data_IF_208697056349
#
_entry.id   IF_208697056349
#
_cell.length_a   1.000
_cell.length_b   1.000
_cell.length_c   1.000
_cell.angle_alpha   90.00
_cell.angle_beta   90.00
_cell.angle_gamma   90.00
#
_symmetry.space_group_name_H-M   'P 1'
#
loop_
_entity.id
_entity.type
_entity.pdbx_description
1 polymer ?
#
# COMPACT_ATOMS: atom_id res chain seq x y z
N UNK A 1 -34.15 -2.13 15.80
CA UNK A 1 -34.90 -3.28 15.88
C UNK A 1 -36.11 -2.55 14.61
N UNK A 2 -36.56 -1.30 14.89
CA UNK A 2 -38.06 -0.82 14.30
C UNK A 2 -37.10 -1.39 12.62
N UNK A 3 -36.10 -0.10 12.49
CA UNK A 3 -36.01 0.10 11.01
C UNK A 3 -35.78 -0.89 10.31
N UNK A 4 -34.78 -1.80 10.81
CA UNK A 4 -34.68 -3.49 10.08
C UNK A 4 -36.02 -4.17 9.14
N UNK A 5 -36.58 -4.26 10.47
CA UNK A 5 -37.79 -4.92 10.55
C UNK A 5 -38.53 -4.03 9.39
N UNK A 6 -38.57 -2.64 9.14
CA UNK A 6 -39.72 -2.02 8.41
C UNK A 6 -39.10 -2.03 7.06
N UNK A 7 -37.74 -2.42 7.01
CA UNK A 7 -37.18 -2.05 5.76
C UNK A 7 -36.97 -3.63 4.94
N UNK A 8 -37.25 -4.79 6.10
CA UNK A 8 -37.29 -6.06 5.83
C UNK A 8 -38.54 -6.04 4.97
N UNK A 9 -39.55 -5.09 5.29
CA UNK A 9 -41.12 -5.49 4.54
C UNK A 9 -41.09 -4.46 3.41
N UNK A 10 -40.43 -3.72 2.92
CA UNK A 10 -40.15 -3.05 1.54
C UNK A 10 -39.55 -3.51 0.84
N UNK A 11 -38.49 -4.32 1.21
CA UNK A 11 -37.72 -4.76 0.23
C UNK A 11 -38.05 -6.18 -0.48
N UNK A 12 -38.83 -7.18 0.67
CA UNK A 12 -39.95 -8.11 0.58
C UNK A 12 -40.86 -7.99 -0.47
N UNK A 13 -41.43 -6.18 -0.20
CA UNK A 13 -42.51 -6.64 -1.38
C UNK A 13 -42.19 -5.82 -2.76
N UNK A 14 -40.58 -5.15 -2.47
CA UNK A 14 -40.46 -5.11 -3.81
C UNK A 14 -39.78 -6.36 -4.83
N UNK A 15 -39.09 -6.68 -4.01
CA UNK A 15 -38.93 -8.09 -4.69
C UNK A 15 -39.91 -9.29 -5.58
N UNK A 16 -41.37 -9.01 -4.08
CA UNK A 16 -42.57 -10.03 -4.77
C UNK A 16 -43.03 -9.31 -5.90
N UNK A 17 -42.84 -8.30 -5.89
CA UNK A 17 -43.38 -7.12 -7.52
C UNK A 17 -42.31 -7.30 -8.63
N UNK A 18 -41.08 -7.56 -8.27
CA UNK A 18 -39.80 -7.73 -9.43
C UNK A 18 -38.76 -8.79 -8.76
N UNK A 19 -39.17 -9.83 -8.81
CA UNK A 19 -37.82 -10.41 -8.42
C UNK A 19 -36.88 -10.79 -9.51
N UNK A 20 -36.78 -10.23 -10.79
CA UNK A 20 -35.46 -9.98 -11.19
C UNK A 20 -34.92 -8.83 -11.03
N UNK A 21 -34.97 -8.16 -9.92
CA UNK A 21 -34.39 -6.73 -9.86
C UNK A 21 -33.30 -6.77 -8.89
N UNK A 22 -31.45 -6.60 -9.54
CA UNK A 22 -30.33 -6.65 -8.82
C UNK A 22 -30.32 -5.85 -7.53
N UNK A 23 -31.04 -4.49 -7.83
CA UNK A 23 -30.63 -3.52 -7.18
C UNK A 23 -31.56 -3.74 -5.85
N UNK A 24 -32.62 -4.33 -5.44
CA UNK A 24 -33.81 -4.29 -4.90
C UNK A 24 -33.00 -5.67 -3.73
N UNK A 25 -32.11 -6.65 -3.77
CA UNK A 25 -31.25 -7.48 -3.48
C UNK A 25 -30.23 -6.59 -3.11
N UNK A 26 -29.25 -6.21 -3.49
CA UNK A 26 -28.02 -5.25 -3.36
C UNK A 26 -28.45 -4.15 -2.33
N UNK A 27 -29.43 -3.40 -2.58
CA UNK A 27 -29.61 -2.52 -1.23
C UNK A 27 -30.32 -3.29 -0.08
N UNK A 28 -30.68 -4.07 -0.29
CA UNK A 28 -31.50 -4.66 0.88
C UNK A 28 -29.97 -5.61 1.59
N UNK A 29 -29.08 -6.26 0.92
CA UNK A 29 -27.77 -6.32 1.55
C UNK A 29 -27.49 -5.62 2.49
N UNK A 30 -27.09 -4.49 1.55
CA UNK A 30 -26.51 -2.86 2.63
C UNK A 30 -27.36 -2.45 3.63
N UNK A 31 -28.57 -2.77 3.99
CA UNK A 31 -29.03 -2.11 4.63
C UNK A 31 -28.92 -3.51 6.21
N UNK A 32 -28.77 -4.94 6.02
CA UNK A 32 -28.86 -6.09 6.42
C UNK A 32 -26.91 -5.52 6.87
N UNK A 33 -26.49 -5.11 6.19
CA UNK A 33 -24.62 -5.23 6.24
C UNK A 33 -24.75 -3.58 7.35
N UNK A 34 -25.18 -2.92 7.29
CA UNK A 34 -25.46 -1.06 8.40
C UNK A 34 -26.12 -1.74 9.49
N UNK A 35 -27.40 -2.83 9.59
CA UNK A 35 -27.64 -3.39 10.93
C UNK A 35 -26.68 -3.80 11.94
N UNK A 36 -26.02 -4.81 11.09
CA UNK A 36 -25.20 -5.49 11.72
C UNK A 36 -23.54 -5.02 12.75
N UNK A 37 -23.67 -3.63 11.68
CA UNK A 37 -23.17 -2.76 12.93
C UNK A 37 -23.65 -2.01 13.75
N UNK A 38 -25.01 -2.20 14.32
CA UNK A 38 -25.71 -1.93 14.88
C UNK A 38 -26.64 -2.69 15.67
N UNK A 39 -25.95 -3.66 16.14
CA UNK A 39 -26.66 -4.98 16.48
C UNK A 39 -27.13 -4.32 17.97
N UNK A 40 -28.73 -4.27 18.73
CA UNK A 40 -29.12 -4.07 19.67
C UNK A 40 -28.37 -5.50 20.60
N UNK A 41 -28.00 -5.06 21.78
CA UNK A 41 -27.33 -6.64 22.54
C UNK A 41 -28.68 -7.07 23.27
N UNK A 42 -29.84 -6.57 23.36
CA UNK A 42 -31.21 -6.98 23.58
C UNK A 42 -31.63 -7.61 22.60
N UNK A 43 -31.58 -7.49 21.35
CA UNK A 43 -32.21 -8.73 19.77
C UNK A 43 -32.12 -9.75 19.79
N UNK A 44 -32.97 -10.54 19.37
CA UNK A 44 -32.61 -11.71 19.00
C UNK A 44 -31.64 -12.20 17.86
N UNK A 45 -31.18 -11.58 17.47
CA UNK A 45 -30.09 -11.50 15.81
C UNK A 45 -29.00 -10.72 16.33
N UNK A 46 -28.05 -11.97 15.88
CA UNK A 46 -26.16 -11.73 16.31
C UNK A 46 -26.07 -11.11 14.87
N UNK A 47 -24.49 -10.28 15.15
CA UNK A 47 -24.24 -9.54 13.77
C UNK A 47 -23.97 -10.41 12.64
N UNK A 48 -23.68 -11.35 12.67
CA UNK A 48 -23.26 -12.96 12.39
C UNK A 48 -24.19 -13.53 11.16
N UNK A 49 -25.72 -13.35 11.87
CA UNK A 49 -26.63 -14.10 11.12
C UNK A 49 -27.13 -13.01 9.81
N UNK A 50 -27.19 -11.38 10.31
CA UNK A 50 -27.37 -10.46 9.37
C UNK A 50 -26.49 -10.32 8.63
N UNK A 51 -24.83 -10.40 8.94
CA UNK A 51 -24.29 -10.26 7.64
C UNK A 51 -24.24 -11.78 6.77
N UNK A 52 -24.42 -13.06 6.99
CA UNK A 52 -25.26 -14.06 6.48
C UNK A 52 -25.68 -14.14 5.51
N UNK A 53 -27.19 -13.28 6.24
CA UNK A 53 -28.27 -12.92 5.28
C UNK A 53 -27.78 -11.94 4.38
N UNK A 54 -27.16 -10.94 4.29
CA UNK A 54 -26.59 -9.53 3.51
C UNK A 54 -25.88 -10.76 2.35
N UNK A 55 -24.91 -11.69 2.85
CA UNK A 55 -24.15 -12.39 1.69
C UNK A 55 -25.19 -13.50 1.19
N UNK A 56 -26.53 -13.59 1.42
CA UNK A 56 -27.38 -14.13 0.26
C UNK A 56 -27.99 -13.29 -0.64
N UNK A 57 -28.03 -12.10 0.06
CA UNK A 57 -28.77 -10.96 -0.68
C UNK A 57 -27.73 -10.91 -1.97
N UNK A 58 -26.33 -10.28 -1.31
CA UNK A 58 -25.51 -10.35 -2.43
C UNK A 58 -25.21 -11.07 -3.63
N UNK A 59 -25.31 -12.43 -2.96
CA UNK A 59 -25.00 -13.51 -4.04
C UNK A 59 -26.54 -13.26 -4.89
N UNK A 60 -27.63 -13.39 -4.46
CA UNK A 60 -28.68 -13.04 -5.66
C UNK A 60 -28.49 -11.78 -6.32
N UNK A 61 -27.88 -10.66 -6.10
CA UNK A 61 -27.88 -9.52 -6.91
C UNK A 61 -26.53 -9.73 -8.06
N UNK A 62 -25.32 -10.57 -7.36
CA UNK A 62 -24.64 -10.97 -8.57
C UNK A 62 -24.87 -11.82 -9.34
N UNK A 63 -25.85 -12.54 -9.03
CA UNK A 63 -26.78 -14.06 -10.13
C UNK A 63 -27.41 -13.15 -11.08
N UNK A 64 -28.06 -12.20 -10.66
CA UNK A 64 -28.77 -11.25 -11.30
C UNK A 64 -28.14 -10.47 -12.39
N UNK A 65 -27.37 -9.55 -11.90
CA UNK A 65 -26.02 -8.74 -12.38
C UNK A 65 -24.31 -9.24 -12.73
N UNK A 66 -24.12 -10.15 -13.15
CA UNK A 66 -22.49 -10.56 -13.00
C UNK A 66 -21.88 -9.76 -12.93
N UNK A 67 -21.99 -8.23 -13.31
CA UNK A 67 -21.02 -7.18 -13.50
C UNK A 67 -21.31 -6.29 -12.66
N UNK A 68 -22.04 -5.97 -11.65
CA UNK A 68 -22.67 -5.25 -10.60
C UNK A 68 -21.53 -5.02 -9.50
N UNK A 69 -20.59 -4.52 -10.07
CA UNK A 69 -19.07 -4.31 -8.99
C UNK A 69 -19.21 -3.89 -7.58
N UNK A 70 -20.64 -3.21 -7.18
CA UNK A 70 -20.43 -2.67 -5.88
C UNK A 70 -21.08 -3.66 -5.25
N UNK A 71 -21.62 -4.75 -5.86
CA UNK A 71 -22.35 -5.70 -4.99
C UNK A 71 -21.42 -7.06 -4.56
N UNK A 72 -20.16 -7.13 -5.69
CA UNK A 72 -18.96 -8.16 -5.46
C UNK A 72 -18.30 -7.44 -4.46
N UNK A 73 -18.16 -6.05 -4.45
CA UNK A 73 -16.83 -5.48 -3.67
C UNK A 73 -17.55 -5.20 -2.10
N UNK A 74 -19.07 -5.02 -1.79
CA UNK A 74 -19.94 -4.80 -0.65
C UNK A 74 -20.03 -6.30 0.24
N UNK A 75 -20.39 -7.18 -0.69
CA UNK A 75 -20.16 -8.76 -0.40
C UNK A 75 -18.68 -9.31 -0.09
N UNK A 76 -17.69 -8.75 -0.45
CA UNK A 76 -16.41 -9.52 -0.01
C UNK A 76 -15.76 -8.40 1.59
N UNK A 77 -16.54 -7.63 1.82
CA UNK A 77 -16.68 -7.02 2.79
C UNK A 77 -17.59 -7.74 3.86
N UNK A 78 -18.94 -8.05 3.90
CA UNK A 78 -19.69 -9.00 4.65
C UNK A 78 -18.88 -10.44 4.59
N UNK A 79 -18.08 -10.58 3.95
CA UNK A 79 -17.61 -11.90 3.93
C UNK A 79 -16.51 -12.00 4.80
N UNK A 80 -15.60 -10.81 4.88
CA UNK A 80 -14.46 -10.74 5.58
C UNK A 80 -14.82 -10.35 7.30
N UNK A 81 -15.92 -9.46 7.33
CA UNK A 81 -16.33 -9.19 8.57
C UNK A 81 -16.81 -10.69 9.67
N UNK A 82 -17.23 -11.19 8.40
CA UNK A 82 -17.61 -12.95 9.16
C UNK A 82 -16.31 -13.76 9.37
N UNK A 83 -15.37 -13.14 8.50
CA UNK A 83 -13.93 -14.36 8.76
C UNK A 83 -13.64 -13.42 9.83
N UNK A 84 -13.71 -12.15 10.49
CA UNK A 84 -12.87 -11.97 11.37
C UNK A 84 -13.50 -12.34 12.68
N UNK A 85 -14.80 -12.28 12.76
CA UNK A 85 -15.86 -12.65 14.23
C UNK A 85 -15.48 -14.24 14.22
N UNK A 86 -15.31 -15.42 13.01
CA UNK A 86 -14.58 -16.65 13.49
C UNK A 86 -12.97 -16.97 14.03
N UNK A 87 -11.93 -15.80 14.04
CA UNK A 87 -10.85 -15.69 14.20
C UNK A 87 -10.16 -16.65 13.75
N UNK A 88 -9.27 -17.43 14.10
CA UNK A 88 -8.58 -18.10 13.13
C UNK A 88 -8.96 -19.66 13.23
N UNK A 89 -9.98 -20.24 12.78
CA UNK A 89 -10.64 -21.35 12.49
C UNK A 89 -10.25 -21.63 10.37
N UNK A 90 -10.35 -22.89 10.96
CA UNK A 90 -10.58 -23.51 9.60
C UNK A 90 -11.88 -22.73 8.57
N UNK A 91 -12.69 -22.31 9.10
CA UNK A 91 -14.44 -21.61 8.82
C UNK A 91 -13.80 -19.92 8.35
N UNK A 92 -13.06 -19.77 9.07
CA UNK A 92 -12.25 -18.02 8.94
C UNK A 92 -11.70 -18.39 7.60
N UNK A 93 -10.90 -19.00 7.71
CA UNK A 93 -10.01 -19.32 6.19
C UNK A 93 -10.69 -19.57 5.01
N UNK A 94 -11.64 -20.09 4.96
CA UNK A 94 -12.61 -20.64 3.67
C UNK A 94 -13.43 -19.10 3.98
N UNK A 95 -14.12 -18.55 4.60
CA UNK A 95 -14.54 -17.20 4.02
C UNK A 95 -13.31 -16.00 4.03
N UNK A 96 -12.17 -16.39 4.16
CA UNK A 96 -11.19 -15.39 3.56
C UNK A 96 -10.76 -15.40 2.24
N UNK A 97 -10.72 -16.50 1.67
CA UNK A 97 -9.99 -17.57 0.53
C UNK A 97 -11.79 -16.84 -0.32
N UNK A 98 -12.79 -16.66 -0.37
CA UNK A 98 -14.14 -16.34 -0.60
C UNK A 98 -14.66 -15.16 -0.67
N UNK A 99 -14.08 -13.92 0.70
CA UNK A 99 -13.86 -12.76 0.29
C UNK A 99 -13.03 -12.10 -0.69
N UNK A 100 -11.77 -12.65 -0.94
CA UNK A 100 -10.54 -12.78 -1.80
C UNK A 100 -10.88 -12.44 -3.14
N UNK A 101 -12.11 -14.00 -3.65
CA UNK A 101 -12.66 -14.12 -4.97
C UNK A 101 -13.87 -13.63 -5.36
N UNK A 102 -14.02 -12.80 -4.43
CA UNK A 102 -15.52 -11.59 -4.53
C UNK A 102 -14.33 -10.12 -4.69
N UNK A 103 -13.55 -9.82 -4.10
CA UNK A 103 -12.74 -8.48 -3.78
C UNK A 103 -11.71 -8.69 -5.58
N UNK A 104 -11.56 -9.82 -6.16
CA UNK A 104 -10.73 -9.78 -7.52
C UNK A 104 -11.75 -9.82 -8.47
N UNK A 105 -13.12 -10.06 -8.31
CA UNK A 105 -14.17 -10.07 -9.29
C UNK A 105 -14.19 -8.36 -9.20
N UNK A 106 -14.61 -7.61 -8.10
CA UNK A 106 -14.57 -6.47 -8.13
C UNK A 106 -13.63 -5.42 -9.23
N UNK A 107 -12.67 -5.85 -8.30
CA UNK A 107 -11.36 -5.60 -9.39
C UNK A 107 -11.47 -5.33 -10.75
N UNK A 108 -11.76 -6.69 -11.15
CA UNK A 108 -11.82 -7.12 -12.82
C UNK A 108 -12.43 -6.52 -13.27
N UNK A 109 -14.10 -5.83 -12.22
CA UNK A 109 -15.18 -5.20 -13.05
C UNK A 109 -14.90 -4.19 -13.17
N UNK A 110 -13.67 -3.37 -12.06
CA UNK A 110 -13.50 -2.03 -12.02
C UNK A 110 -11.71 -2.09 -11.50
N UNK A 111 -11.04 -1.96 -12.34
CA UNK A 111 -9.68 -2.17 -12.39
C UNK A 111 -8.97 -1.01 -11.87
N UNK A 112 -9.60 0.54 -11.26
CA UNK A 112 -9.45 1.94 -11.00
C UNK A 112 -10.17 1.77 -9.67
N UNK A 113 -9.90 1.18 -8.74
CA UNK A 113 -10.36 1.46 -7.47
C UNK A 113 -9.06 1.11 -6.52
N UNK A 114 -8.56 1.85 -6.06
CA UNK A 114 -7.95 2.01 -4.92
C UNK A 114 -8.31 1.28 -4.02
N UNK A 115 -9.39 1.40 -3.63
CA UNK A 115 -10.33 1.00 -1.96
C UNK A 115 -10.51 -0.63 -2.29
N UNK A 116 -10.90 -1.04 -3.63
CA UNK A 116 -10.99 -2.50 -3.50
C UNK A 116 -9.72 -3.04 -3.63
N UNK A 117 -8.81 -2.93 -4.40
CA UNK A 117 -7.36 -3.12 -4.33
C UNK A 117 -6.63 -3.03 -2.61
N UNK A 118 -6.99 -1.98 -1.96
CA UNK A 118 -6.48 -2.30 -0.40
C UNK A 118 -6.79 -3.34 0.65
N UNK A 119 -8.64 -3.46 0.32
CA UNK A 119 -9.37 -4.12 1.29
C UNK A 119 -8.81 -5.95 0.53
N UNK A 120 -8.42 -6.15 -1.01
CA UNK A 120 -8.08 -7.22 -1.00
C UNK A 120 -6.81 -7.79 -0.78
N UNK A 121 -5.82 -6.64 -0.65
CA UNK A 121 -4.75 -6.87 0.14
C UNK A 121 -4.71 -7.17 1.63
N UNK A 122 -5.57 -6.18 2.50
CA UNK A 122 -5.77 -6.17 3.68
C UNK A 122 -6.67 -7.74 3.78
N UNK A 123 -7.58 -8.34 3.12
CA UNK A 123 -8.12 -9.89 3.21
C UNK A 123 -6.90 -11.05 2.75
N UNK A 124 -6.11 -10.77 2.15
CA UNK A 124 -4.42 -11.63 1.55
C UNK A 124 -3.97 -11.49 2.93
N UNK A 125 -3.61 -10.41 3.47
CA UNK A 125 -2.68 -10.10 4.99
C UNK A 125 -3.49 -11.04 6.02
N UNK A 126 -4.75 -10.76 6.13
CA UNK A 126 -5.16 -11.51 7.23
C UNK A 126 -5.59 -13.52 7.30
N UNK A 127 -5.84 -13.97 5.91
CA UNK A 127 -5.43 -15.28 5.50
C UNK A 127 -4.33 -15.51 5.31
N UNK A 128 -3.31 -14.61 5.53
CA UNK A 128 -1.67 -14.99 5.26
C UNK A 128 -1.31 -15.22 7.20
N UNK A 129 -1.78 -14.74 7.80
CA UNK A 129 -2.08 -15.14 9.33
C UNK A 129 -2.21 -16.30 10.13
N UNK A 130 -3.34 -17.05 9.10
CA UNK A 130 -4.00 -18.26 9.73
C UNK A 130 -3.91 -19.32 8.78
N UNK A 131 -3.20 -19.27 8.04
CA UNK A 131 -3.13 -20.65 6.64
C UNK A 131 -1.25 -21.13 7.15
N UNK A 132 -1.35 -22.35 6.60
CA UNK A 132 0.37 -22.59 6.78
C UNK A 132 1.52 -21.58 6.31
N UNK A 133 2.30 -21.94 6.89
CA UNK A 133 3.65 -20.88 6.47
C UNK A 133 4.27 -21.28 5.26
N UNK A 134 3.85 -22.43 4.56
CA UNK A 134 4.29 -22.57 3.09
C UNK A 134 3.31 -22.01 2.07
N UNK A 135 2.18 -21.07 2.72
CA UNK A 135 1.27 -20.40 1.62
C UNK A 135 1.74 -19.16 1.69
N UNK A 136 1.94 -18.81 2.93
CA UNK A 136 2.06 -17.37 4.29
C UNK A 136 2.51 -16.91 2.97
N UNK A 137 3.85 -17.33 2.29
CA UNK A 137 4.87 -16.14 1.71
C UNK A 137 4.46 -15.88 -0.03
N UNK A 138 4.03 -16.67 -0.47
CA UNK A 138 3.14 -16.40 -1.88
C UNK A 138 1.72 -15.30 -1.28
N UNK A 139 1.42 -15.50 -0.39
CA UNK A 139 -0.12 -14.52 -0.31
C UNK A 139 0.56 -13.08 0.18
N UNK A 140 1.47 -13.21 1.44
CA UNK A 140 2.17 -11.48 1.17
C UNK A 140 2.49 -11.18 0.33
N UNK A 141 3.05 -12.02 -0.82
CA UNK A 141 3.57 -11.40 -2.15
C UNK A 141 2.63 -10.87 -2.69
N UNK A 142 1.75 -11.70 -2.86
CA UNK A 142 0.60 -11.22 -3.38
C UNK A 142 -0.16 -9.43 -2.93
N UNK A 143 -0.43 -9.83 -1.73
CA UNK A 143 -0.95 -8.56 -0.61
C UNK A 143 -0.03 -7.35 -0.90
N UNK A 144 1.34 -7.41 -1.02
CA UNK A 144 2.13 -6.04 -1.04
C UNK A 144 1.70 -5.99 -2.67
N UNK A 145 2.07 -6.37 -3.18
CA UNK A 145 1.81 -6.20 -4.54
C UNK A 145 -0.08 -5.22 -5.22
N UNK A 146 -0.70 -6.05 -4.55
CA UNK A 146 -2.40 -5.46 -4.07
C UNK A 146 -1.82 -3.60 -4.03
N UNK A 147 -1.37 -3.55 -2.59
CA UNK A 147 -1.05 -2.07 -1.69
C UNK A 147 -0.25 -1.20 -2.75
N UNK A 148 0.35 -2.52 -3.17
CA UNK A 148 1.54 -0.83 -4.10
C UNK A 148 0.60 -0.64 -5.68
N UNK A 149 -0.19 -1.36 -6.40
CA UNK A 149 -0.93 -1.11 -7.22
C UNK A 149 -2.20 -0.02 -6.23
N UNK A 150 -3.34 0.01 -5.23
CA UNK A 150 -3.45 0.82 -5.04
C UNK A 150 -2.67 2.00 -4.80
N UNK A 151 -1.60 2.42 -4.03
CA UNK A 151 -1.11 3.60 -4.08
C UNK A 151 -0.41 4.15 -5.83
N UNK A 152 -0.47 3.33 -6.82
CA UNK A 152 0.13 3.62 -7.93
C UNK A 152 -1.03 4.16 -8.36
N UNK A 153 -2.34 4.24 -8.29
CA UNK A 153 -3.65 4.30 -8.58
C UNK A 153 -3.85 5.78 -7.67
N UNK A 154 -3.29 5.70 -6.95
CA UNK A 154 -4.11 6.97 -6.10
C UNK A 154 -3.14 7.31 -4.95
N UNK A 155 -1.80 8.03 -5.49
CA UNK A 155 -0.67 7.98 -4.26
C UNK A 155 -0.47 8.49 -2.85
N UNK A 156 -1.51 9.60 -2.82
CA UNK A 156 -1.45 9.65 -1.47
C UNK A 156 -2.71 8.64 -0.58
N UNK A 157 -3.19 7.29 -1.14
CA UNK A 157 -4.15 6.84 -0.50
C UNK A 157 -3.29 6.33 0.64
N UNK A 158 -2.89 7.07 1.82
CA UNK A 158 -2.71 6.88 3.24
C UNK A 158 -2.72 5.41 4.14
N UNK A 159 -4.01 5.07 4.08
CA UNK A 159 -4.56 3.57 4.12
C UNK A 159 -3.40 2.59 3.69
N UNK A 160 -3.49 2.28 2.06
CA UNK A 160 -2.98 1.42 1.53
C UNK A 160 -1.26 1.56 1.79
N UNK A 161 -0.62 2.84 1.59
CA UNK A 161 0.84 3.19 2.46
C UNK A 161 0.57 2.56 3.88
N UNK A 162 -0.18 2.86 4.38
CA UNK A 162 0.02 2.21 5.93
C UNK A 162 0.10 0.70 6.44
N UNK A 163 -0.90 0.45 5.21
CA UNK A 163 -1.41 -0.98 5.44
C UNK A 163 -0.12 -2.24 4.43
N UNK A 164 0.47 -1.63 3.67
CA UNK A 164 1.98 -1.82 3.10
C UNK A 164 3.54 -1.66 3.88
N UNK A 165 3.19 -0.70 4.75
CA UNK A 165 3.97 -0.98 6.06
C UNK A 165 3.97 -1.95 7.02
N UNK A 166 2.71 -1.93 7.37
CA UNK A 166 2.41 -2.97 8.51
C UNK A 166 2.89 -4.87 7.75
N UNK A 167 2.51 -4.91 6.76
CA UNK A 167 3.13 -6.03 5.81
C UNK A 167 4.41 -6.56 5.56
N UNK A 168 5.16 -4.97 5.29
CA UNK A 168 6.47 -5.13 5.26
C UNK A 168 7.42 -5.73 6.66
N UNK A 169 6.22 -5.10 7.66
CA UNK A 169 6.78 -5.06 9.33
C UNK A 169 6.78 -6.79 9.30
N UNK A 170 5.21 -7.20 8.81
CA UNK A 170 5.07 -8.87 9.33
C UNK A 170 6.02 -9.78 8.73
N UNK A 171 6.30 -9.26 7.45
CA UNK A 171 7.00 -9.95 6.89
C UNK A 171 8.98 -9.98 7.22
N UNK A 172 9.33 -8.96 7.54
CA UNK A 172 10.88 -8.77 8.59
C UNK A 172 10.52 -9.65 9.58
N UNK A 173 9.85 -9.63 10.08
CA UNK A 173 9.58 -10.49 11.58
C UNK A 173 9.22 -12.39 11.22
N UNK A 174 8.79 -12.98 10.17
CA UNK A 174 8.75 -13.80 9.72
C UNK A 174 10.42 -14.59 9.17
N UNK A 175 10.67 -13.63 8.31
CA UNK A 175 11.74 -14.04 7.45
C UNK A 175 13.12 -13.60 8.72
N UNK A 176 12.98 -13.00 9.98
CA UNK A 176 14.25 -13.22 11.12
C UNK A 176 13.83 -14.15 11.80
N UNK A 177 12.71 -14.72 12.13
CA UNK A 177 12.57 -16.36 12.53
C UNK A 177 12.87 -17.09 11.70
N UNK A 178 12.46 -17.09 10.16
CA UNK A 178 13.12 -18.38 9.24
C UNK A 178 14.70 -18.67 9.29
N UNK A 179 15.81 -17.70 9.44
CA UNK A 179 16.99 -18.11 9.43
C UNK A 179 17.65 -18.17 8.18
N UNK A 180 16.71 -18.27 7.05
CA UNK A 180 17.66 -18.00 5.81
C UNK A 180 16.86 -17.13 4.75
N UNK A 181 17.21 -15.52 5.25
CA UNK A 181 16.44 -14.96 4.18
C UNK A 181 17.16 -14.75 2.60
N UNK A 182 15.88 -14.65 1.61
CA UNK A 182 16.86 -14.35 0.66
C UNK A 182 16.70 -12.81 0.55
N UNK A 183 15.92 -12.14 1.85
CA UNK A 183 15.82 -10.34 1.70
C UNK A 183 16.66 -9.97 3.41
N UNK A 184 17.35 -9.19 3.36
CA UNK A 184 17.84 -8.66 5.16
C UNK A 184 16.30 -8.75 5.90
N UNK A 185 16.17 -8.77 6.91
CA UNK A 185 15.52 -8.30 7.72
C UNK A 185 15.29 -7.00 7.90
N UNK A 186 16.59 -6.38 8.32
CA UNK A 186 16.64 -4.47 8.27
C UNK A 186 16.64 -4.04 7.10
N UNK A 187 16.29 -4.55 5.99
CA UNK A 187 15.85 -3.38 4.94
C UNK A 187 14.17 -3.62 4.55
N UNK A 188 13.61 -5.15 5.05
CA UNK A 188 12.20 -4.96 5.17
C UNK A 188 11.56 -3.71 6.55
N UNK A 189 12.39 -3.85 7.46
CA UNK A 189 12.21 -2.85 8.75
C UNK A 189 12.34 -1.60 7.83
N UNK A 190 13.47 -1.67 7.73
CA UNK A 190 13.55 -0.31 6.86
C UNK A 190 12.69 0.13 6.19
N UNK A 191 12.58 0.14 5.05
CA UNK A 191 10.77 0.12 4.18
C UNK A 191 9.84 0.10 4.95
N UNK A 192 9.44 -0.80 5.66
CA UNK A 192 8.19 -0.50 6.89
C UNK A 192 8.30 0.66 7.58
N UNK A 193 9.20 1.22 7.67
CA UNK A 193 9.12 2.46 8.37
C UNK A 193 9.25 3.63 7.34
N UNK A 194 9.54 3.25 6.52
CA UNK A 194 9.62 4.19 5.60
C UNK A 194 7.76 4.53 5.26
N UNK A 195 7.34 3.55 5.25
CA UNK A 195 5.86 3.72 4.07
C UNK A 195 5.12 3.85 5.47
N UNK A 196 5.44 3.79 7.30
CA UNK A 196 4.48 4.20 8.30
C UNK A 196 4.76 5.97 8.21
N UNK A 197 5.84 5.87 8.56
CA UNK A 197 6.39 7.77 8.07
C UNK A 197 5.86 8.12 7.02
N UNK A 198 5.52 7.69 5.98
CA UNK A 198 4.63 8.56 4.96
C UNK A 198 3.13 8.50 4.93
N UNK A 199 2.68 7.60 5.58
CA UNK A 199 1.55 7.27 6.04
C UNK A 199 1.07 8.50 7.48
N UNK A 200 1.85 8.73 7.81
CA UNK A 200 1.86 9.89 9.25
C UNK A 200 1.98 11.27 8.40
N UNK A 201 2.58 11.27 7.65
CA UNK A 201 3.49 12.66 7.01
C UNK A 201 1.81 13.08 6.50
N UNK A 202 1.14 12.33 5.82
CA UNK A 202 0.01 12.75 5.20
C UNK A 202 -1.37 12.69 6.03
N UNK A 203 -1.64 12.13 6.73
CA UNK A 203 -2.68 12.28 8.02
C UNK A 203 -2.14 11.89 9.59
N UNK A 204 -1.09 13.42 9.92
CA UNK A 204 -0.58 13.50 11.43
C UNK A 204 -1.80 13.28 12.41
N UNK A 205 -2.87 13.54 11.92
CA UNK A 205 -3.96 13.32 13.24
C UNK A 205 -4.75 12.00 13.55
N UNK A 206 -4.41 10.70 13.18
CA UNK A 206 -4.39 9.50 12.92
C UNK A 206 -3.48 8.91 14.38
N UNK A 207 -4.00 8.75 15.06
CA UNK A 207 -3.35 8.38 16.30
C UNK A 207 -2.77 6.73 16.20
N UNK A 208 -3.38 5.94 15.27
CA UNK A 208 -2.55 4.48 15.36
C UNK A 208 -1.24 4.84 14.49
N UNK A 209 -1.45 5.70 13.30
CA UNK A 209 -0.10 6.33 12.51
C UNK A 209 1.13 6.97 13.87
N UNK A 210 0.69 7.77 14.34
CA UNK A 210 1.51 8.36 15.71
C UNK A 210 2.22 6.96 15.87
N UNK A 211 1.28 6.63 17.00
CA UNK A 211 1.74 4.88 17.58
C UNK A 211 2.74 4.10 16.64
N UNK A 212 2.10 3.83 15.66
CA UNK A 212 2.98 2.82 15.10
C UNK A 212 4.48 3.55 14.60
N UNK A 213 4.43 4.83 13.86
CA UNK A 213 6.21 5.66 13.93
C UNK A 213 6.62 5.56 14.94
N UNK A 214 6.06 5.70 16.03
CA UNK A 214 6.79 5.36 17.81
C UNK A 214 7.67 3.92 17.31
N UNK A 215 7.11 3.19 16.89
CA UNK A 215 7.74 1.98 17.36
C UNK A 215 8.69 1.94 16.14
N UNK A 216 9.02 2.22 15.28
CA UNK A 216 9.54 2.15 13.79
C UNK A 216 10.02 3.00 13.57
N UNK A 217 10.35 4.01 13.90
CA UNK A 217 11.15 5.19 13.80
C UNK A 217 12.57 5.10 13.86
N UNK A 218 12.63 4.21 15.19
CA UNK A 218 14.23 3.75 14.94
C UNK A 218 14.97 2.97 13.71
N UNK A 219 14.26 2.77 13.23
CA UNK A 219 14.37 1.68 12.00
C UNK A 219 14.57 3.09 10.87
N UNK A 220 14.43 3.89 10.41
CA UNK A 220 14.71 5.08 9.79
C UNK A 220 16.01 5.23 9.93
N UNK A 221 16.70 5.93 8.66
CA UNK A 221 18.24 5.58 8.50
C UNK A 221 18.51 7.88 9.00
N UNK A 222 17.99 7.93 10.21
CA UNK A 222 17.62 9.43 10.43
C UNK A 222 19.23 10.25 10.67
N UNK A 223 19.05 11.32 10.13
CA UNK A 223 18.17 12.81 9.67
C UNK A 223 17.58 12.40 8.42
N UNK A 224 17.64 11.21 7.80
CA UNK A 224 17.31 10.73 6.33
C UNK A 224 16.37 10.25 6.39
N UNK A 225 15.01 9.66 5.28
CA UNK A 225 13.94 8.69 5.13
C UNK A 225 14.32 7.52 4.57
N UNK A 226 15.69 7.58 3.32
CA UNK A 226 15.99 6.23 2.92
C UNK A 226 17.57 6.65 2.68
N UNK A 227 18.99 5.78 2.73
CA UNK A 227 20.34 5.67 2.40
C UNK A 227 20.62 4.53 2.06
N UNK A 228 21.11 4.82 0.34
CA UNK A 228 21.53 3.43 -0.13
C UNK A 228 22.59 3.60 -1.07
N UNK A 229 23.31 3.08 -1.81
CA UNK A 229 24.11 2.80 -3.51
C UNK A 229 23.18 3.59 -4.02
N UNK A 230 23.73 4.26 -5.26
CA UNK A 230 23.22 4.53 -7.00
C UNK A 230 24.49 4.34 -7.29
N UNK A 231 24.15 4.28 -8.70
CA UNK A 231 25.39 4.60 -9.80
C UNK A 231 24.75 5.44 -10.88
N UNK A 232 25.51 6.91 -10.55
CA UNK A 232 24.85 8.25 -11.49
C UNK A 232 25.95 8.76 -12.49
N UNK A 233 25.29 9.35 -13.70
CA UNK A 233 26.54 9.99 -14.89
C UNK A 233 26.90 10.79 -13.59
N UNK A 234 28.79 11.23 -14.51
CA UNK A 234 28.75 12.90 -13.51
C UNK A 234 28.10 13.85 -13.63
N UNK A 235 27.89 14.83 -12.65
CA UNK A 235 26.64 15.84 -12.42
C UNK A 235 26.44 16.78 -14.03
N UNK A 236 27.64 17.14 -14.59
CA UNK A 236 27.45 18.11 -15.52
C UNK A 236 27.51 17.15 -17.17
N UNK A 237 27.75 15.52 -16.64
CA UNK A 237 27.14 14.80 -18.16
C UNK A 237 26.41 13.74 -18.09
N UNK A 238 24.84 13.74 -18.25
CA UNK A 238 24.09 12.99 -18.53
C UNK A 238 24.21 11.91 -19.55
N UNK A 239 25.38 11.65 -20.67
CA UNK A 239 25.23 10.76 -21.22
C UNK A 239 26.73 10.58 -21.47
N UNK A 240 26.94 10.57 -20.45
CA UNK A 240 29.10 9.61 -19.89
C UNK A 240 29.32 8.39 -20.70
N UNK A 241 30.48 8.09 -20.94
CA UNK A 241 30.11 6.37 -21.33
C UNK A 241 30.27 6.20 -19.56
N UNK A 242 29.80 4.74 -19.97
CA UNK A 242 30.20 3.70 -18.72
C UNK A 242 30.71 3.50 -18.04
N UNK A 243 31.89 4.04 -18.29
CA UNK A 243 33.27 4.20 -17.43
C UNK A 243 33.15 5.36 -16.39
N UNK A 244 32.27 6.33 -16.58
CA UNK A 244 32.65 7.47 -15.94
C UNK A 244 31.79 7.63 -15.06
N UNK A 245 30.60 6.35 -14.93
CA UNK A 245 29.56 6.57 -14.55
C UNK A 245 30.24 5.76 -12.88
N UNK A 246 29.71 6.54 -11.44
CA UNK A 246 30.02 6.66 -10.38
C UNK A 246 29.34 6.11 -9.30
N UNK A 247 29.19 4.59 -8.74
CA UNK A 247 28.70 4.18 -7.95
C UNK A 247 28.79 4.49 -6.46
N UNK A 248 28.16 5.75 -6.15
CA UNK A 248 28.60 6.39 -4.95
C UNK A 248 27.09 5.96 -3.82
N UNK A 249 27.14 6.57 -2.49
CA UNK A 249 25.81 6.50 -1.77
C UNK A 249 25.59 7.65 -1.78
N UNK A 250 24.23 7.60 -1.74
CA UNK A 250 22.92 8.68 -1.89
C UNK A 250 22.12 8.29 -1.07
N UNK A 251 21.62 9.86 0.07
CA UNK A 251 20.63 10.11 0.77
C UNK A 251 19.50 11.11 0.29
N UNK A 252 18.03 10.25 0.91
CA UNK A 252 17.01 10.84 0.40
C UNK A 252 16.05 11.41 1.97
N UNK A 253 15.90 12.68 1.75
CA UNK A 253 15.08 13.68 2.70
C UNK A 253 14.08 14.15 2.18
N UNK A 254 13.44 14.95 3.13
CA UNK A 254 12.24 15.76 2.52
C UNK A 254 12.32 16.99 1.27
N UNK A 255 13.78 17.33 1.35
CA UNK A 255 14.16 18.00 0.31
C UNK A 255 14.29 17.51 -1.32
N UNK A 256 14.73 16.41 -1.31
CA UNK A 256 15.15 15.59 -2.25
C UNK A 256 16.15 14.52 -1.96
N UNK A 257 16.41 13.95 -3.34
CA UNK A 257 17.65 12.86 -3.78
C UNK A 257 19.40 13.68 -3.35
N UNK A 258 20.46 13.38 -2.71
CA UNK A 258 21.36 13.84 -3.04
C UNK A 258 22.76 12.83 -2.84
N UNK A 259 23.26 13.12 -3.74
CA UNK A 259 24.65 12.10 -3.49
C UNK A 259 25.37 12.76 -2.30
N UNK A 260 25.79 11.46 -1.47
CA UNK A 260 26.63 11.65 0.07
C UNK A 260 27.95 11.82 -0.09
N UNK A 261 28.96 12.56 0.24
CA UNK A 261 30.06 12.87 0.78
C UNK A 261 30.64 11.55 1.58
N UNK A 262 32.19 11.26 1.84
CA UNK A 262 32.86 10.10 2.47
C UNK A 262 32.44 10.19 3.73
N UNK A 263 31.59 11.19 4.35
CA UNK A 263 31.34 11.31 5.80
C UNK A 263 29.82 11.00 6.17
N UNK A 264 29.08 10.90 5.25
CA UNK A 264 27.44 10.63 4.92
C UNK A 264 26.82 11.46 4.88
N UNK A 265 27.21 12.51 4.95
CA UNK A 265 26.49 13.61 4.55
C UNK A 265 26.28 14.55 3.20
N UNK A 266 25.12 15.53 2.78
CA UNK A 266 25.77 16.38 1.75
C UNK A 266 26.32 16.91 1.69
N UNK A 267 27.22 16.91 0.24
CA UNK A 267 28.30 17.78 0.50
C UNK A 267 27.86 19.42 0.75
N UNK A 268 28.17 20.02 1.48
CA UNK A 268 28.61 21.35 1.61
C UNK A 268 29.09 22.49 0.66
N UNK A 269 27.77 23.39 0.32
CA UNK A 269 27.50 23.94 -0.46
C UNK A 269 29.14 24.61 -0.32
N UNK A 270 30.16 24.77 0.43
CA UNK A 270 31.00 25.68 0.53
C UNK A 270 32.67 25.43 0.01
N UNK A 271 32.47 24.23 -0.69
CA UNK A 271 34.11 23.12 -1.02
C UNK A 271 34.16 23.75 -2.55
N UNK A 272 35.41 24.42 -3.22
CA UNK A 272 36.03 24.83 -3.87
C UNK A 272 36.48 23.59 -4.80
N UNK A 273 35.68 23.13 -5.13
CA UNK A 273 35.84 22.06 -6.46
C UNK A 273 34.70 22.35 -7.06
N UNK A 274 34.84 22.81 -8.38
CA UNK A 274 33.93 22.68 -9.26
C UNK A 274 32.84 22.15 -9.83
N UNK A 275 32.86 20.70 -9.39
CA UNK A 275 32.12 19.73 -9.68
C UNK A 275 30.87 19.95 -8.12
N UNK A 276 29.97 20.81 -9.02
CA UNK A 276 28.60 20.72 -8.14
C UNK A 276 27.52 19.37 -8.08
N UNK A 277 27.49 18.78 -6.78
CA UNK A 277 27.07 17.78 -5.91
C UNK A 277 26.13 17.25 -6.99
N UNK A 278 25.58 16.10 -7.38
CA UNK A 278 24.35 15.22 -7.89
C UNK A 278 23.36 15.80 -6.85
N UNK A 279 22.26 16.28 -7.23
CA UNK A 279 21.04 16.67 -6.49
C UNK A 279 19.84 16.37 -7.53
N UNK A 280 19.15 15.71 -6.89
CA UNK A 280 17.06 15.61 -7.32
C UNK A 280 16.72 16.46 -6.01
N UNK A 281 16.36 17.97 -6.16
CA UNK A 281 15.11 18.34 -5.46
C UNK A 281 13.86 18.03 -6.11
N UNK A 282 13.12 17.76 -4.30
CA UNK A 282 11.73 17.11 -4.62
C UNK A 282 10.89 17.86 -5.38
N UNK A 283 10.91 19.21 -5.57
CA UNK A 283 10.03 20.24 -6.42
C UNK A 283 10.41 20.68 -7.66
N UNK A 284 11.83 19.97 -8.23
CA UNK A 284 11.56 19.47 -9.36
C UNK A 284 11.27 18.16 -10.32
N UNK A 285 10.70 17.07 -9.67
CA UNK A 285 10.39 15.84 -9.83
C UNK A 285 8.72 16.13 -10.20
N UNK A 286 8.83 15.73 -11.70
CA UNK A 286 8.01 14.99 -12.65
C UNK A 286 7.28 13.58 -12.62
N UNK A 287 7.84 12.67 -12.36
CA UNK A 287 7.93 11.56 -12.24
C UNK A 287 8.90 10.78 -12.11
N UNK A 288 8.23 9.41 -11.55
CA UNK A 288 9.71 8.51 -11.01
C UNK A 288 9.33 7.17 -11.34
N UNK A 289 10.29 6.33 -12.42
CA UNK A 289 9.85 5.14 -12.93
C UNK A 289 11.24 4.22 -13.16
N UNK A 290 10.99 2.92 -13.15
CA UNK A 290 12.01 1.78 -13.74
C UNK A 290 11.85 2.60 -14.98
N UNK A 291 14.08 2.12 -15.42
CA UNK A 291 13.95 2.12 -17.02
C UNK A 291 14.70 1.55 -17.19
N UNK A 292 13.97 1.21 -18.71
CA UNK A 292 14.90 -0.05 -19.12
C UNK A 292 15.62 0.42 -20.35
N UNK A 293 16.25 1.42 -20.50
CA UNK A 293 16.67 1.96 -21.52
C UNK A 293 18.14 1.01 -21.74
N UNK A 294 18.52 0.77 -22.74
CA UNK A 294 19.48 -0.40 -23.06
C UNK A 294 21.13 0.89 -23.21
N UNK A 295 20.85 1.63 -22.87
CA UNK A 295 22.07 2.46 -23.27
C UNK A 295 22.32 2.98 -21.43
N UNK A 296 21.39 2.60 -20.45
CA UNK A 296 22.29 2.68 -19.30
C UNK A 296 23.34 1.44 -18.78
N UNK A 297 24.14 1.58 -18.01
CA UNK A 297 25.26 0.39 -16.78
C UNK A 297 24.74 -0.39 -16.45
N UNK A 298 24.55 -1.60 -16.91
CA UNK A 298 24.26 -2.79 -15.96
C UNK A 298 23.71 -2.89 -14.63
N UNK A 299 22.28 -2.96 -14.52
CA UNK A 299 21.62 -2.78 -13.56
C UNK A 299 20.21 -2.58 -13.49
N UNK A 300 19.60 -2.05 -12.50
CA UNK A 300 18.60 -2.22 -12.06
C UNK A 300 17.96 -0.56 -12.73
N UNK A 301 17.64 0.39 -13.92
CA UNK A 301 17.59 1.45 -14.23
C UNK A 301 16.62 2.43 -13.47
N UNK A 302 16.75 3.44 -13.05
CA UNK A 302 15.98 4.61 -12.81
C UNK A 302 15.55 5.60 -13.58
N UNK A 303 14.65 5.90 -13.99
CA UNK A 303 14.30 6.91 -14.60
C UNK A 303 14.18 8.25 -13.26
N UNK A 304 14.27 9.46 -13.19
CA UNK A 304 13.38 10.88 -12.56
C UNK A 304 13.32 11.96 -13.34
N UNK A 305 12.83 12.13 -13.90
CA UNK A 305 11.79 13.46 -14.46
C UNK A 305 11.96 14.12 -14.25
N UNK A 306 12.24 15.41 -14.36
CA UNK A 306 12.26 16.65 -13.49
C UNK A 306 12.02 17.91 -14.58
N UNK A 307 11.74 18.72 -14.03
CA UNK A 307 11.39 19.79 -14.74
C UNK A 307 12.85 20.49 -15.89
N UNK A 308 13.87 20.13 -15.50
CA UNK A 308 15.05 20.39 -16.63
C UNK A 308 15.93 19.05 -17.16
N UNK A 309 14.61 18.10 -17.58
CA UNK A 309 15.41 16.81 -18.47
C UNK A 309 15.07 15.32 -17.56
N UNK A 310 15.41 14.23 -18.21
CA UNK A 310 15.05 13.09 -17.23
C UNK A 310 16.72 13.37 -16.66
N UNK A 311 16.86 12.45 -15.22
CA UNK A 311 17.85 12.01 -14.61
C UNK A 311 17.85 10.57 -14.29
N UNK A 312 18.80 9.83 -15.05
CA UNK A 312 19.29 8.39 -14.69
C UNK A 312 19.59 8.13 -13.53
N UNK A 313 19.68 7.14 -13.02
CA UNK A 313 20.25 6.16 -12.39
C UNK A 313 20.09 4.96 -11.94
N UNK A 314 21.19 3.90 -11.72
CA UNK A 314 21.09 2.38 -11.71
C UNK A 314 21.33 1.99 -10.19
N UNK A 315 20.51 1.25 -9.47
CA UNK A 315 20.63 0.02 -8.22
C UNK A 315 21.69 -0.93 -8.90
N UNK A 316 22.04 -1.38 -7.69
CA UNK A 316 22.28 -2.79 -7.64
C UNK A 316 21.43 -3.73 -8.75
N UNK A 317 20.18 -3.86 -7.64
CA UNK A 317 19.16 -5.27 -7.74
C UNK A 317 18.17 -4.40 -8.24
N UNK A 318 17.34 -5.21 -8.90
CA UNK A 318 16.12 -4.84 -8.87
C UNK A 318 14.81 -4.68 -7.86
N UNK A 319 15.15 -5.02 -6.61
CA UNK A 319 14.85 -4.76 -5.27
C UNK A 319 15.02 -3.88 -4.71
N UNK A 320 16.37 -3.53 -4.81
CA UNK A 320 16.91 -1.98 -4.72
C UNK A 320 16.10 -0.47 -5.00
N UNK A 321 16.31 -1.09 -6.39
CA UNK A 321 15.09 -0.28 -7.37
C UNK A 321 14.18 -0.21 -6.87
N UNK A 322 13.07 -1.04 -6.54
CA UNK A 322 12.19 -0.91 -5.86
C UNK A 322 11.45 -0.17 -4.79
N UNK A 323 12.83 -0.02 -3.76
CA UNK A 323 12.92 0.19 -2.63
C UNK A 323 13.15 1.91 -2.92
N UNK A 324 14.22 2.01 -3.96
CA UNK A 324 14.30 3.49 -4.03
C UNK A 324 13.01 4.53 -4.90
N UNK A 325 12.54 3.60 -6.17
CA UNK A 325 10.99 3.78 -6.77
C UNK A 325 10.13 4.54 -5.27
N UNK A 326 9.71 3.45 -4.56
CA UNK A 326 8.39 3.51 -3.39
C UNK A 326 9.18 4.29 -2.37
N UNK A 327 10.54 5.08 -2.00
CA UNK A 327 10.61 5.79 -1.02
C UNK A 327 10.91 7.26 -2.35
N UNK A 328 11.19 7.69 -3.26
CA UNK A 328 11.23 8.93 -3.96
C UNK A 328 9.93 8.89 -4.35
N UNK A 329 9.01 8.36 -4.70
CA UNK A 329 7.32 8.22 -5.14
C UNK A 329 7.08 9.03 -3.62
N UNK A 330 6.86 8.06 -2.52
CA UNK A 330 6.24 8.92 -1.47
C UNK A 330 7.03 9.81 -1.04
N UNK A 331 8.28 10.45 -1.05
CA UNK A 331 8.70 11.79 -1.08
C UNK A 331 7.68 13.12 -1.84
N UNK A 332 8.19 12.50 -3.25
CA UNK A 332 7.39 13.35 -4.24
C UNK A 332 6.09 13.54 -3.76
N UNK A 333 5.51 12.72 -3.32
CA UNK A 333 3.50 12.78 -2.90
C UNK A 333 3.19 13.95 -1.45
N UNK A 334 4.22 13.64 -0.94
CA UNK A 334 4.51 14.16 0.67
C UNK A 334 4.21 15.70 0.36
N UNK A 335 5.31 15.94 -0.71
CA UNK A 335 5.58 17.21 -0.60
C UNK A 335 4.23 17.75 -2.23
N UNK A 336 3.86 17.43 -2.63
CA UNK A 336 3.05 17.53 -3.79
C UNK A 336 1.91 18.01 -2.96
N UNK A 337 1.29 17.14 -1.65
CA UNK A 337 0.78 17.73 -0.51
C UNK A 337 0.67 18.42 0.49
N UNK A 338 1.89 19.35 0.17
CA UNK A 338 2.35 20.06 1.31
C UNK A 338 2.20 19.65 2.54
N UNK A 339 2.79 18.49 2.24
CA UNK A 339 3.40 18.38 3.86
C UNK A 339 4.70 17.71 3.87
N UNK A 340 5.56 18.33 3.29
CA UNK A 340 7.39 18.46 3.74
C UNK A 340 7.44 18.91 5.02
N UNK A 341 6.95 19.83 5.63
CA UNK A 341 7.71 20.07 6.96
C UNK A 341 6.92 19.00 7.74
N UNK A 342 5.69 18.42 7.84
CA UNK A 342 5.28 17.02 8.97
C UNK A 342 6.42 15.64 8.46
N UNK A 343 7.28 15.50 7.06
CA UNK A 343 8.01 14.88 6.97
C UNK A 343 9.31 14.87 7.50
N UNK A 344 9.89 16.12 7.38
CA UNK A 344 10.56 16.77 7.90
C UNK A 344 10.67 16.67 9.62
N UNK A 345 10.39 17.15 10.32
CA UNK A 345 9.69 16.85 11.28
C UNK A 345 9.94 15.36 11.88
N UNK A 346 9.05 14.56 11.14
CA UNK A 346 9.51 13.21 11.42
C UNK A 346 10.80 12.65 11.46
N UNK A 347 11.58 12.87 10.16
CA UNK A 347 13.11 12.68 10.34
C UNK A 347 13.97 13.44 10.71
N UNK A 348 14.14 14.47 11.13
CA UNK A 348 15.08 15.52 11.63
C UNK A 348 14.65 15.51 13.71
N UNK A 349 13.55 15.19 13.98
CA UNK A 349 13.04 14.87 15.29
C UNK A 349 12.61 16.53 16.09
#
# INVERSE_FOLDING_TARGET
MRKVVLAKGRYLNAIERNPDDPDAYYNWALVLQESADNVDPNSGSSKDTLLEEACKKYAEATRLCPTLYDAYYNWAIAIADRAKIRGRTKEAEDLWRLAIVNYEKAVQLNWNSPQALNNWGLGLQELSAIVPAREKQTIIKTAISKFRVAIQLQFDFHRAIYNLGTVLYGLAEDTMRSGRPDVSPNELYSQSAIYVAAAHALKPNYSVYRSALRLVRLMLPLPYLKVGYLTAPPANNAIAPHTDWERSQFVLNHEGLQKADASGQPPSQSTDSGRKPTRIAVEDIVSVSASADLTLPPGAGLCVDTVHGPRFLVADSWEALDSWLDALCLVYTIFARGKSDVLAGIITG
#
